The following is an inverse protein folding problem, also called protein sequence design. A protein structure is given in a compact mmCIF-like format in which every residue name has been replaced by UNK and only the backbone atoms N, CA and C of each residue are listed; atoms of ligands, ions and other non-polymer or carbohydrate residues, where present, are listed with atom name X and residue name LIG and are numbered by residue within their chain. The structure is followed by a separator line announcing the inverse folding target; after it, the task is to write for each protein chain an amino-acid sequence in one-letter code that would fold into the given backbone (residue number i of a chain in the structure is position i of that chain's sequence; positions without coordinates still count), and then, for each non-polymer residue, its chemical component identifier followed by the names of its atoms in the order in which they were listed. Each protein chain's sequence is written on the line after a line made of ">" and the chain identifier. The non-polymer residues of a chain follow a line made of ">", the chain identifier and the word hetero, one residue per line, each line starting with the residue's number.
data_IF_333693930172
#
_entry.id   IF_333693930172
#
_cell.length_a   1.000
_cell.length_b   1.000
_cell.length_c   1.000
_cell.angle_alpha   90.00
_cell.angle_beta   90.00
_cell.angle_gamma   90.00
#
_symmetry.space_group_name_H-M   'P 1'
#
loop_
_entity.id
_entity.type
_entity.pdbx_description
1 polymer ?
#
# COMPACT_ATOMS: atom_id res chain seq x y z
N UNK A 1 -10.71 2.84 13.48
CA UNK A 1 -9.21 1.92 13.71
C UNK A 1 -8.84 1.88 12.36
N UNK A 2 -8.10 1.96 11.57
CA UNK A 2 -7.25 1.29 10.30
C UNK A 2 -6.25 0.65 11.19
N UNK A 3 -6.34 -0.68 11.00
CA UNK A 3 -5.15 -1.38 11.65
C UNK A 3 -4.28 -1.60 10.64
N UNK A 4 -2.88 -1.00 11.55
CA UNK A 4 -1.73 -0.30 10.76
C UNK A 4 -1.36 -2.03 9.41
N UNK A 5 -1.32 -1.91 8.15
CA UNK A 5 -1.48 -2.90 7.13
C UNK A 5 -0.24 -2.77 6.57
N UNK A 6 0.66 -3.07 7.65
CA UNK A 6 2.16 -3.52 7.53
C UNK A 6 2.13 -4.78 6.61
N UNK A 7 3.16 -4.91 5.36
CA UNK A 7 3.14 -6.27 4.44
C UNK A 7 4.24 -6.01 4.00
N UNK A 8 5.46 -7.19 3.48
CA UNK A 8 5.87 -7.25 2.68
C UNK A 8 5.46 -7.96 1.14
N UNK A 9 6.53 -7.87 0.30
CA UNK A 9 6.41 -9.05 -1.43
C UNK A 9 5.87 -10.39 -0.63
N UNK A 10 6.56 -10.87 -0.15
CA UNK A 10 6.64 -12.25 -0.13
C UNK A 10 5.28 -12.12 0.77
N UNK A 11 4.97 -11.68 1.23
CA UNK A 11 3.42 -11.57 1.88
C UNK A 11 2.36 -11.55 0.90
N UNK A 12 2.33 -10.96 -0.25
CA UNK A 12 1.77 -10.69 -1.01
C UNK A 12 2.00 -11.62 -2.50
N UNK A 13 2.62 -12.28 -2.42
CA UNK A 13 2.77 -13.59 -3.06
C UNK A 13 1.31 -14.31 -3.29
N UNK A 14 0.97 -15.10 -1.89
CA UNK A 14 -0.17 -15.47 -2.16
C UNK A 14 -1.40 -14.98 -2.56
N UNK A 15 -1.46 -13.99 -2.10
CA UNK A 15 -2.65 -12.89 -2.32
C UNK A 15 -2.71 -12.48 -3.71
N UNK A 16 -2.24 -12.71 -4.66
CA UNK A 16 -2.31 -11.83 -5.77
C UNK A 16 -1.21 -13.22 -6.96
N UNK A 17 -1.85 -13.13 -8.35
CA UNK A 17 -1.17 -13.75 -9.28
C UNK A 17 0.09 -13.11 -9.54
N UNK A 18 0.79 -12.78 -9.18
CA UNK A 18 1.64 -11.78 -9.63
C UNK A 18 3.78 -12.79 -8.69
N UNK A 19 4.35 -12.74 -9.77
CA UNK A 19 5.63 -12.54 -9.13
C UNK A 19 6.20 -11.97 -7.98
N UNK A 20 7.12 -12.52 -7.57
CA UNK A 20 7.87 -11.93 -6.25
C UNK A 20 8.10 -10.31 -6.68
N UNK A 21 9.00 -10.66 -8.13
CA UNK A 21 9.15 -9.56 -8.70
C UNK A 21 8.40 -8.61 -9.35
N UNK A 22 7.68 -9.00 -9.69
CA UNK A 22 6.21 -7.86 -10.25
C UNK A 22 6.08 -7.03 -8.88
N UNK A 23 5.63 -7.97 -8.05
CA UNK A 23 4.86 -7.18 -6.73
C UNK A 23 6.58 -6.59 -6.34
N UNK A 24 7.73 -6.61 -5.97
CA UNK A 24 8.56 -5.50 -6.41
C UNK A 24 8.41 -4.13 -6.63
N UNK A 25 8.22 -4.87 -8.08
CA UNK A 25 8.05 -3.41 -9.15
C UNK A 25 6.86 -2.59 -8.97
N UNK A 26 5.76 -3.19 -8.37
CA UNK A 26 4.52 -2.67 -8.53
C UNK A 26 4.82 -1.62 -7.21
N UNK A 27 5.61 -2.27 -5.52
CA UNK A 27 5.68 -1.93 -4.55
C UNK A 27 6.19 -0.21 -5.21
N UNK A 28 7.25 -0.48 -5.27
CA UNK A 28 8.47 0.54 -5.61
C UNK A 28 7.45 1.88 -6.50
N UNK A 29 6.71 1.14 -7.50
CA UNK A 29 5.88 2.63 -8.28
C UNK A 29 4.87 3.14 -6.85
N UNK A 30 3.99 2.28 -6.79
CA UNK A 30 3.37 2.57 -5.85
C UNK A 30 4.16 3.48 -4.56
N UNK A 31 5.09 2.91 -3.84
CA UNK A 31 5.85 3.81 -3.22
C UNK A 31 6.23 5.29 -3.65
N UNK A 32 6.50 5.29 -5.22
CA UNK A 32 7.04 6.84 -5.83
C UNK A 32 5.73 7.66 -5.86
N UNK A 33 4.32 7.60 -6.08
CA UNK A 33 2.83 7.98 -5.93
C UNK A 33 2.96 8.53 -4.53
N UNK A 34 3.07 7.79 -3.58
CA UNK A 34 3.27 8.20 -2.16
C UNK A 34 2.15 7.49 -1.29
N UNK A 35 1.33 6.74 -2.22
CA UNK A 35 -0.43 5.88 -1.91
C UNK A 35 0.51 4.67 -0.46
N UNK A 36 1.52 4.46 -0.84
CA UNK A 36 2.48 3.20 0.21
C UNK A 36 3.71 4.39 0.65
N UNK A 37 3.97 3.58 1.64
CA UNK A 37 5.43 4.26 2.27
C UNK A 37 6.44 2.98 2.03
N UNK A 38 7.35 3.10 1.86
CA UNK A 38 8.21 1.91 2.15
C UNK A 38 9.30 2.68 3.78
N UNK A 39 9.00 1.53 4.33
CA UNK A 39 9.13 1.86 6.53
C UNK A 39 10.54 1.54 6.63
N UNK A 40 11.14 0.38 5.98
CA UNK A 40 12.05 -0.07 5.53
C UNK A 40 12.33 -0.82 4.37
N UNK A 41 13.54 -1.65 4.09
CA UNK A 41 14.21 -2.46 2.78
C UNK A 41 13.59 -3.04 2.55
N UNK A 42 12.01 -4.16 3.30
CA UNK A 42 11.09 -5.17 3.29
C UNK A 42 9.51 -4.41 3.30
N UNK A 43 9.43 -3.71 4.13
CA UNK A 43 8.18 -3.36 4.72
C UNK A 43 7.96 -1.89 4.01
N UNK A 44 6.33 -2.79 3.93
CA UNK A 44 5.30 -1.44 2.78
C UNK A 44 4.21 -1.04 4.11
N UNK A 45 3.40 0.33 4.12
CA UNK A 45 2.39 0.51 4.84
C UNK A 45 1.98 1.36 4.11
N UNK A 46 0.20 1.47 4.32
CA UNK A 46 -0.48 2.60 3.44
C UNK A 46 -0.35 4.02 4.12
N UNK A 47 0.10 4.85 3.56
CA UNK A 47 0.04 6.33 3.85
C UNK A 47 -1.48 6.81 4.56
N UNK A 48 -1.22 6.85 5.22
CA UNK A 48 -2.52 7.63 6.34
C UNK A 48 -3.30 8.45 5.48
N UNK A 49 -2.63 9.49 5.18
CA UNK A 49 -3.14 10.63 4.60
C UNK A 49 -3.60 10.29 3.60
N UNK A 50 -3.31 9.03 2.00
CA UNK A 50 -4.04 8.83 0.93
C UNK A 50 -5.30 8.13 1.43
N UNK A 51 -5.62 7.56 2.48
CA UNK A 51 -6.57 6.90 3.44
C UNK A 51 -8.05 7.82 4.07
N UNK A 52 -6.98 8.46 4.51
CA UNK A 52 -8.00 10.10 4.91
C UNK A 52 -8.47 10.35 3.74
N UNK A 53 -7.84 10.95 2.77
CA UNK A 53 -7.79 11.78 2.10
C UNK A 53 -9.26 10.91 0.96
N UNK A 54 -9.03 9.52 0.17
CA UNK A 54 -10.10 8.98 0.32
C UNK A 54 -10.90 8.92 0.52
N UNK A 55 -11.50 8.83 2.29
CA UNK A 55 -12.59 8.35 3.21
C UNK A 55 -13.14 9.24 3.14
N UNK A 56 -12.21 10.47 3.28
CA UNK A 56 -12.74 11.81 3.02
C UNK A 56 -13.58 12.61 1.84
N UNK A 57 -13.45 12.12 0.92
CA UNK A 57 -14.07 12.39 -0.54
C UNK A 57 -15.37 11.67 -0.68
N UNK A 58 -15.48 10.11 -0.12
CA UNK A 58 -16.31 9.40 -0.19
C UNK A 58 -17.53 10.38 0.97
N UNK A 59 -17.11 10.56 1.67
CA UNK A 59 -18.51 11.00 2.92
C UNK A 59 -18.78 12.84 2.38
N UNK A 60 -18.22 12.96 1.25
CA UNK A 60 -18.69 14.62 0.20
C UNK A 60 -19.68 14.43 -0.35
N UNK A 61 -20.06 13.23 -0.90
CA UNK A 61 -21.14 12.52 -1.95
C UNK A 61 -22.35 12.23 -1.40
N UNK A 62 -22.71 12.33 0.10
CA UNK A 62 -23.86 12.00 0.93
C UNK A 62 -24.58 13.51 0.95
#
# INVERSE_FOLDING_TARGET
>A
MVKQRKGTAETLVPQTSLSLGEIADALEILAGTGVILKVDDEHYEISARLFETWVSHQTSYR
#
